data_IF_657094613433
#
_entry.id   IF_657094613433
#
_cell.length_a   1.000
_cell.length_b   1.000
_cell.length_c   1.000
_cell.angle_alpha   90.00
_cell.angle_beta   90.00
_cell.angle_gamma   90.00
#
_symmetry.space_group_name_H-M   'P 1'
#
loop_
_entity.id
_entity.type
_entity.pdbx_description
1 polymer ?
#
# COMPACT_ATOMS: atom_id res chain seq x y z
N UNK A 1 11.97 16.18 5.68
CA UNK A 1 12.15 14.98 5.84
C UNK A 1 10.88 14.52 5.48
N UNK A 2 9.42 14.54 5.57
CA UNK A 2 8.64 14.30 4.72
C UNK A 2 8.51 13.68 3.56
N UNK A 3 8.95 14.44 2.94
CA UNK A 3 8.70 14.52 1.52
C UNK A 3 9.67 13.41 0.88
N UNK A 4 10.86 12.71 1.63
CA UNK A 4 11.65 11.90 1.36
C UNK A 4 11.20 10.66 1.72
N UNK A 5 10.67 10.61 3.11
CA UNK A 5 9.61 9.18 3.16
C UNK A 5 8.33 9.08 2.09
N UNK A 6 7.80 10.02 1.53
CA UNK A 6 7.10 10.04 0.87
C UNK A 6 7.42 9.57 -0.65
N UNK A 7 8.46 9.86 -1.11
CA UNK A 7 9.00 9.56 -2.46
C UNK A 7 9.58 8.11 -2.83
N UNK A 8 10.77 7.97 -1.26
CA UNK A 8 10.85 6.25 -0.89
C UNK A 8 9.80 5.87 -1.06
N UNK A 9 8.68 5.69 -0.51
CA UNK A 9 7.53 4.86 -0.24
C UNK A 9 7.14 4.48 -1.84
N UNK A 10 7.04 5.82 -2.57
CA UNK A 10 6.37 5.75 -4.01
C UNK A 10 7.30 5.00 -4.75
N UNK A 11 8.79 5.00 -4.76
CA UNK A 11 9.47 4.42 -5.43
C UNK A 11 9.47 2.80 -5.46
N UNK A 12 9.88 2.76 -3.92
CA UNK A 12 9.99 1.14 -3.35
C UNK A 12 8.48 0.51 -3.76
N UNK A 13 7.75 1.01 -3.77
CA UNK A 13 6.28 0.34 -3.83
C UNK A 13 5.93 0.22 -5.40
N UNK A 14 5.99 1.23 -6.38
CA UNK A 14 6.02 1.25 -7.61
C UNK A 14 7.03 0.29 -7.99
N UNK A 15 8.08 0.15 -7.71
CA UNK A 15 9.25 -0.83 -8.39
C UNK A 15 9.32 -2.25 -7.56
N UNK A 16 8.08 -2.51 -6.52
CA UNK A 16 7.91 -4.09 -6.22
C UNK A 16 7.05 -4.54 -6.83
N UNK A 17 6.41 -3.99 -8.49
CA UNK A 17 5.56 -4.49 -9.19
C UNK A 17 6.36 -5.57 -10.08
N UNK A 18 7.22 -5.15 -10.31
CA UNK A 18 8.36 -6.08 -11.48
C UNK A 18 8.69 -7.30 -10.46
N UNK A 19 9.17 -6.52 -9.56
CA UNK A 19 9.81 -8.22 -7.97
C UNK A 19 8.13 -9.39 -8.13
N UNK A 20 7.29 -8.91 -7.76
CA UNK A 20 5.85 -9.54 -7.72
C UNK A 20 5.74 -10.53 -8.96
N UNK A 21 5.86 -9.84 -10.06
CA UNK A 21 5.64 -10.39 -11.54
C UNK A 21 6.70 -11.59 -11.91
N UNK A 22 7.82 -11.72 -11.45
CA UNK A 22 9.00 -12.51 -11.33
C UNK A 22 8.84 -13.82 -9.86
N UNK A 23 7.66 -13.42 -9.04
CA UNK A 23 7.45 -14.90 -7.86
C UNK A 23 6.03 -15.30 -8.52
N UNK A 24 5.32 -15.15 -9.29
CA UNK A 24 4.12 -15.43 -9.64
C UNK A 24 4.03 -16.58 -11.09
N UNK A 25 3.93 -18.01 -10.42
CA UNK A 25 3.73 -19.32 -11.07
C UNK A 25 3.94 -20.67 -10.17
N UNK A 26 5.03 -20.50 -9.67
CA UNK A 26 5.64 -21.91 -9.04
C UNK A 26 5.05 -21.96 -7.66
N UNK A 27 5.14 -20.96 -6.88
CA UNK A 27 4.86 -21.16 -5.53
C UNK A 27 3.32 -20.55 -5.06
N UNK A 28 2.71 -21.04 -4.37
CA UNK A 28 1.21 -20.59 -3.97
C UNK A 28 1.59 -19.19 -3.54
N UNK A 29 0.57 -18.44 -3.84
CA UNK A 29 0.69 -16.90 -3.21
C UNK A 29 1.06 -16.95 -1.65
N UNK A 30 0.25 -17.59 -0.79
CA UNK A 30 0.13 -17.43 0.85
C UNK A 30 1.61 -18.15 1.11
N UNK A 31 2.04 -18.47 0.79
CA UNK A 31 3.20 -19.52 0.85
C UNK A 31 4.61 -18.08 0.73
N UNK A 32 4.64 -17.54 -0.52
CA UNK A 32 5.29 -16.69 -1.08
C UNK A 32 5.41 -15.18 0.10
N UNK A 33 3.79 -15.20 0.51
CA UNK A 33 3.35 -13.94 1.04
C UNK A 33 4.28 -14.40 2.89
N UNK A 34 3.88 -15.49 3.39
CA UNK A 34 4.71 -16.34 4.10
C UNK A 34 6.38 -16.30 4.29
N UNK A 35 6.75 -16.10 3.75
CA UNK A 35 8.29 -16.16 3.27
C UNK A 35 8.64 -14.64 3.29
N UNK A 36 8.11 -14.15 2.55
CA UNK A 36 8.76 -12.72 2.53
C UNK A 36 8.57 -11.67 3.85
N UNK A 37 7.42 -11.73 4.69
CA UNK A 37 7.21 -11.31 6.07
C UNK A 37 7.66 -11.92 7.50
N UNK A 38 7.97 -13.06 7.05
CA UNK A 38 8.70 -14.15 8.05
C UNK A 38 10.38 -13.34 7.60
N UNK A 39 10.72 -13.29 6.70
CA UNK A 39 12.32 -12.70 6.41
C UNK A 39 12.36 -11.58 6.84
N UNK A 40 11.04 -10.22 6.29
CA UNK A 40 10.98 -8.92 6.67
C UNK A 40 11.19 -8.82 8.28
N UNK A 41 10.64 -9.74 8.91
CA UNK A 41 10.43 -10.05 10.29
C UNK A 41 11.88 -10.02 11.04
N UNK A 42 11.74 -10.89 10.75
CA UNK A 42 13.58 -11.67 10.83
C UNK A 42 14.79 -10.23 11.16
N UNK A 43 14.69 -9.94 10.13
CA UNK A 43 15.28 -8.57 8.98
C UNK A 43 15.51 -7.60 9.83
N UNK A 44 13.65 -7.02 10.77
CA UNK A 44 13.77 -6.06 11.42
C UNK A 44 13.69 -6.62 13.04
N UNK A 45 14.08 -7.90 13.83
CA UNK A 45 13.73 -8.05 14.95
C UNK A 45 15.41 -8.10 15.59
N UNK A 46 15.86 -8.69 14.28
CA UNK A 46 17.77 -8.81 14.53
C UNK A 46 18.02 -7.85 14.51
N UNK A 47 17.83 -6.93 13.54
CA UNK A 47 18.65 -5.63 13.65
C UNK A 47 18.19 -5.19 14.74
N UNK A 48 17.04 -4.70 15.56
CA UNK A 48 16.57 -3.85 16.68
C UNK A 48 17.07 -4.40 17.68
N UNK A 49 17.33 -5.88 18.03
CA UNK A 49 17.77 -6.48 18.99
C UNK A 49 19.56 -5.94 19.00
N UNK A 50 20.23 -6.31 17.66
CA UNK A 50 21.63 -5.59 17.67
C UNK A 50 21.81 -4.54 17.92
N UNK A 51 20.78 -3.71 17.79
CA UNK A 51 21.21 -1.90 17.77
C UNK A 51 20.43 -1.11 19.26
N UNK A 52 20.83 -2.48 20.04
CA UNK A 52 19.24 -2.50 21.21
C UNK A 52 18.27 -1.21 21.30
N UNK A 53 17.56 -1.60 20.14
CA UNK A 53 16.22 -0.20 19.79
C UNK A 53 15.44 -0.60 20.08
N UNK A 54 15.30 -2.30 20.18
CA UNK A 54 13.66 -3.33 20.46
C UNK A 54 12.90 -2.47 21.42
N UNK A 55 11.93 -1.84 21.19
CA UNK A 55 10.95 -1.94 22.06
C UNK A 55 10.25 -2.99 23.12
N UNK A 56 10.48 -3.02 24.53
CA UNK A 56 9.00 -4.15 24.95
C UNK A 56 7.72 -3.26 24.51
N UNK A 57 6.41 -4.47 24.12
CA UNK A 57 5.64 -3.93 23.95
C UNK A 57 4.60 -5.04 24.56
N UNK A 58 3.53 -4.39 24.94
CA UNK A 58 2.44 -4.95 26.55
C UNK A 58 1.62 -5.99 25.58
N UNK A 59 0.97 -6.97 26.52
CA UNK A 59 0.29 -7.90 25.68
C UNK A 59 -0.90 -7.30 24.60
N UNK A 60 -1.43 -6.11 25.29
CA UNK A 60 -2.40 -5.61 24.38
C UNK A 60 -1.97 -5.04 23.05
N UNK A 61 -0.65 -4.65 23.28
CA UNK A 61 0.11 -4.27 22.17
C UNK A 61 0.08 -5.26 21.22
N UNK A 62 0.75 -6.45 21.42
CA UNK A 62 0.86 -7.41 20.66
C UNK A 62 -0.46 -8.29 20.33
N UNK A 63 -1.66 -8.02 20.65
CA UNK A 63 -2.92 -7.61 19.96
C UNK A 63 -3.38 -7.00 18.83
N UNK A 64 -3.03 -5.39 19.05
CA UNK A 64 -2.97 -4.45 17.96
C UNK A 64 -1.61 -5.00 16.58
N UNK A 65 -0.73 -5.32 17.15
CA UNK A 65 -0.08 -5.86 16.17
C UNK A 65 -0.36 -6.50 15.39
N UNK A 66 -1.16 -8.19 16.06
CA UNK A 66 -1.46 -9.04 15.63
C UNK A 66 -3.14 -8.66 14.59
N UNK A 67 -3.59 -7.57 15.07
CA UNK A 67 -4.46 -7.39 14.32
C UNK A 67 -4.51 -6.56 12.61
N UNK A 68 -3.29 -5.90 13.39
CA UNK A 68 -2.46 -4.60 12.26
C UNK A 68 -1.62 -5.84 11.09
N UNK A 69 -1.14 -6.85 11.32
CA UNK A 69 -0.43 -7.98 10.67
C UNK A 69 -1.60 -8.64 9.92
N UNK A 70 -2.74 -9.18 10.32
CA UNK A 70 -3.99 -9.65 10.06
C UNK A 70 -4.59 -8.53 9.12
N UNK A 71 -4.46 -7.66 9.22
CA UNK A 71 -5.43 -7.00 8.16
C UNK A 71 -4.34 -6.21 7.02
N UNK A 72 -3.13 -5.86 7.19
CA UNK A 72 -2.36 -5.68 6.21
C UNK A 72 -1.46 -6.59 5.59
N UNK A 73 -1.02 -7.56 6.20
CA UNK A 73 -0.13 -8.77 5.80
C UNK A 73 -0.82 -9.90 5.93
N UNK A 74 -1.99 -10.02 6.00
CA UNK A 74 -3.10 -11.14 5.95
C UNK A 74 -3.83 -10.98 4.81
N UNK A 75 -5.03 -10.36 5.08
CA UNK A 75 -6.78 -9.73 4.19
C UNK A 75 -5.82 -9.34 2.97
N UNK A 76 -5.19 -8.21 3.60
CA UNK A 76 -5.20 -7.27 2.29
C UNK A 76 -4.20 -8.22 0.94
N UNK A 77 -2.98 -8.84 1.77
CA UNK A 77 -2.60 -9.46 0.18
C UNK A 77 -3.57 -11.14 -0.14
N UNK A 78 -3.88 -11.26 0.82
CA UNK A 78 -4.30 -12.58 -0.01
C UNK A 78 -5.91 -12.45 -0.68
N UNK A 79 -6.69 -11.42 -0.01
CA UNK A 79 -6.76 -10.91 -1.07
C UNK A 79 -6.85 -10.02 -2.39
N UNK A 80 -6.21 -9.55 -2.33
CA UNK A 80 -5.23 -9.39 -3.86
C UNK A 80 -4.84 -9.65 -4.55
N UNK A 81 -4.16 -10.84 -4.43
CA UNK A 81 -3.88 -11.66 -5.42
C UNK A 81 -4.33 -12.46 -5.87
N UNK A 82 -5.28 -13.29 -5.08
CA UNK A 82 -6.35 -13.82 -5.21
C UNK A 82 -7.10 -13.11 -6.30
N UNK A 83 -7.36 -11.94 -6.30
CA UNK A 83 -7.59 -10.91 -7.08
C UNK A 83 -7.04 -10.48 -8.47
N UNK A 84 -5.91 -10.80 -8.09
CA UNK A 84 -5.03 -10.71 -9.25
C UNK A 84 -4.80 -12.01 -10.48
N UNK A 85 -5.60 -12.97 -10.31
CA UNK A 85 -6.17 -13.87 -11.24
C UNK A 85 -7.07 -13.98 -12.05
N UNK A 86 -8.11 -12.82 -11.50
CA UNK A 86 -9.25 -12.46 -12.41
C UNK A 86 -8.91 -11.20 -12.37
N UNK A 87 -8.20 -10.21 -12.28
CA UNK A 87 -8.72 -8.74 -12.98
C UNK A 87 -7.08 -8.19 -13.54
N UNK A 88 -7.61 -7.41 -14.39
CA UNK A 88 -6.22 -6.23 -15.28
C UNK A 88 -5.53 -5.85 -13.80
N UNK A 89 -4.46 -5.49 -13.84
CA UNK A 89 -3.78 -4.79 -12.62
C UNK A 89 -3.92 -3.70 -12.58
N UNK A 90 -4.48 -3.00 -13.80
CA UNK A 90 -4.82 -1.60 -13.54
C UNK A 90 -6.29 -1.59 -12.61
N UNK A 91 -7.23 -2.73 -12.99
CA UNK A 91 -8.37 -2.28 -12.14
C UNK A 91 -8.20 -2.68 -10.60
N UNK A 92 -7.23 -3.36 -10.39
CA UNK A 92 -6.86 -3.30 -8.94
C UNK A 92 -5.89 -2.38 -8.46
N UNK A 93 -5.24 -1.71 -9.29
CA UNK A 93 -4.67 -0.16 -8.52
C UNK A 93 -6.02 0.76 -8.92
N UNK A 94 -6.80 0.55 -9.49
CA UNK A 94 -7.68 1.49 -9.41
C UNK A 94 -8.44 1.49 -8.05
N UNK A 95 -9.22 0.09 -7.93
CA UNK A 95 -9.27 -0.45 -6.39
C UNK A 95 -8.70 -0.03 -5.68
N UNK A 96 -7.63 -0.38 -5.13
CA UNK A 96 -6.41 -0.23 -4.57
C UNK A 96 -6.61 1.49 -4.04
N UNK A 97 -6.57 2.28 -4.91
CA UNK A 97 -6.58 4.07 -4.82
C UNK A 97 -7.34 4.57 -4.12
N UNK A 98 -9.40 3.45 -4.01
CA UNK A 98 -9.88 3.87 -2.82
C UNK A 98 -9.54 3.60 -1.17
N UNK A 99 -8.31 3.23 -0.99
CA UNK A 99 -7.74 3.63 0.52
C UNK A 99 -7.72 5.21 0.79
N UNK A 100 -8.07 5.76 -0.02
CA UNK A 100 -8.02 7.27 0.01
C UNK A 100 -9.31 7.30 1.06
N UNK A 101 -10.53 6.97 0.41
CA UNK A 101 -11.87 7.03 0.93
C UNK A 101 -11.72 6.44 2.44
N UNK A 102 -11.28 5.14 2.60
CA UNK A 102 -11.41 4.57 3.36
C UNK A 102 -10.70 5.18 4.60
N UNK A 103 -9.16 5.17 4.15
CA UNK A 103 -8.92 6.00 5.32
C UNK A 103 -9.08 7.23 6.04
N UNK A 104 -10.20 7.86 4.90
CA UNK A 104 -10.89 9.14 5.56
C UNK A 104 -11.67 8.73 6.35
N UNK A 105 -12.51 7.86 5.94
CA UNK A 105 -13.80 7.35 6.78
C UNK A 105 -13.33 6.69 7.83
N UNK A 106 -12.48 5.64 8.13
CA UNK A 106 -12.22 5.41 9.29
C UNK A 106 -11.16 6.02 10.13
N UNK A 107 -10.51 6.94 9.84
CA UNK A 107 -10.10 8.22 10.29
C UNK A 107 -10.54 9.17 10.96
N UNK A 108 -11.70 9.99 10.24
CA UNK A 108 -12.48 10.37 10.96
C UNK A 108 -13.72 9.48 11.74
N UNK A 109 -14.42 8.05 11.62
CA UNK A 109 -14.51 6.93 12.90
C UNK A 109 -14.00 6.71 13.84
N UNK A 110 -12.89 6.34 14.06
CA UNK A 110 -11.34 5.99 15.15
C UNK A 110 -11.14 7.06 16.02
N UNK A 111 -10.87 8.24 15.38
CA UNK A 111 -9.97 9.77 15.77
C UNK A 111 -10.24 10.83 15.33
N UNK A 112 -11.83 10.70 15.07
CA UNK A 112 -12.21 12.20 14.91
C UNK A 112 -11.67 12.88 14.25
N UNK A 113 -10.49 12.53 13.12
CA UNK A 113 -9.77 13.15 12.14
C UNK A 113 -10.74 14.22 11.22
N UNK A 114 -10.62 15.47 11.29
CA UNK A 114 -11.49 16.11 10.10
C UNK A 114 -11.09 15.83 9.20
N UNK A 115 -11.83 15.65 8.03
CA UNK A 115 -11.49 15.85 6.29
C UNK A 115 -11.30 16.64 5.62
N UNK A 116 -10.26 17.82 5.26
CA UNK A 116 -10.00 18.84 4.83
C UNK A 116 -10.79 18.82 3.50
N UNK A 117 -11.32 20.06 3.31
CA UNK A 117 -12.00 20.42 2.24
C UNK A 117 -11.41 20.29 0.63
N UNK A 118 -10.05 20.52 0.71
CA UNK A 118 -9.10 20.17 -0.90
C UNK A 118 -9.25 18.23 -1.04
N UNK A 119 -9.36 17.91 0.00
CA UNK A 119 -9.19 16.46 -0.18
C UNK A 119 -10.40 16.16 -1.24
N UNK A 120 -11.31 16.33 -1.45
CA UNK A 120 -12.52 16.36 -2.34
C UNK A 120 -11.95 16.63 -3.85
N UNK A 121 -11.15 17.58 -4.14
CA UNK A 121 -10.90 18.43 -4.66
C UNK A 121 -9.59 17.21 -5.61
N UNK A 122 -8.94 16.90 -4.72
CA UNK A 122 -7.90 16.52 -4.43
C UNK A 122 -7.85 14.86 -5.29
N UNK A 123 -9.26 14.03 -4.59
CA UNK A 123 -10.12 13.01 -4.66
C UNK A 123 -10.53 13.11 -6.74
N UNK A 124 -11.07 14.15 -6.57
CA UNK A 124 -12.10 14.29 -7.72
C UNK A 124 -10.87 14.56 -9.02
N UNK A 125 -9.56 14.87 -8.81
CA UNK A 125 -8.65 14.60 -9.44
C UNK A 125 -8.07 13.07 -10.16
N UNK A 126 -8.00 12.82 -8.32
CA UNK A 126 -6.87 11.43 -8.51
C UNK A 126 -7.84 9.92 -8.92
N UNK A 127 -8.73 9.96 -9.18
CA UNK A 127 -9.81 8.65 -9.06
C UNK A 127 -10.01 8.94 -10.44
N UNK A 128 -10.61 10.24 -11.10
CA UNK A 128 -10.73 9.94 -12.94
C UNK A 128 -9.28 9.84 -13.30
N UNK A 129 -8.22 10.60 -13.08
CA UNK A 129 -7.08 10.47 -13.66
C UNK A 129 -6.50 9.05 -13.43
N UNK A 130 -6.70 7.92 -12.47
CA UNK A 130 -6.68 6.44 -12.08
C UNK A 130 -7.04 5.83 -13.09
N UNK A 131 -8.49 6.28 -13.61
CA UNK A 131 -9.44 5.66 -14.30
C UNK A 131 -8.89 5.78 -15.72
N UNK A 132 -8.62 7.05 -16.22
CA UNK A 132 -7.99 7.37 -17.81
C UNK A 132 -6.74 6.50 -17.95
N UNK A 133 -5.98 6.54 -16.60
CA UNK A 133 -4.45 5.50 -17.19
C UNK A 133 -5.06 3.83 -17.50
N UNK A 134 -5.79 3.74 -16.96
CA UNK A 134 -5.90 2.05 -17.37
C UNK A 134 -7.57 2.20 -18.13
N UNK A 135 -7.44 3.09 -18.72
CA UNK A 135 -9.03 3.29 -19.31
C UNK A 135 -8.92 2.47 -20.33
N UNK A 136 -7.86 1.70 -21.25
CA UNK A 136 -8.00 0.19 -22.05
C UNK A 136 -8.20 -0.76 -20.94
N UNK A 137 -7.52 -1.18 -20.43
CA UNK A 137 -8.01 -1.82 -19.25
C UNK A 137 -9.37 -2.24 -18.56
N UNK A 138 -10.12 -1.18 -18.83
CA UNK A 138 -11.56 -0.94 -17.98
C UNK A 138 -12.22 -1.17 -19.22
N UNK A 139 -12.50 -1.00 -20.17
CA UNK A 139 -13.20 -0.91 -21.47
C UNK A 139 -13.10 -2.60 -22.28
N UNK A 140 -12.27 -3.06 -21.80
CA UNK A 140 -12.24 -4.61 -22.54
C UNK A 140 -12.67 -5.50 -21.22
N UNK A 141 -13.17 -4.89 -20.13
CA UNK A 141 -13.67 -5.62 -19.19
C UNK A 141 -15.04 -6.07 -19.18
N UNK A 142 -15.55 -7.42 -19.63
CA UNK A 142 -16.65 -7.67 -19.51
C UNK A 142 -17.39 -8.08 -18.14
N UNK A 143 -18.70 -7.99 -17.66
CA UNK A 143 -19.14 -7.41 -16.23
C UNK A 143 -19.17 -9.15 -16.15
N UNK A 144 -18.72 -10.42 -15.71
CA UNK A 144 -18.89 -11.61 -15.00
C UNK A 144 -18.96 -11.68 -13.63
N UNK A 145 -19.99 -12.62 -13.18
CA UNK A 145 -19.77 -12.96 -11.92
C UNK A 145 -18.41 -13.51 -10.81
N UNK A 146 -17.62 -13.68 -11.38
CA UNK A 146 -16.55 -14.10 -11.08
C UNK A 146 -15.48 -12.61 -10.58
N UNK A 147 -15.60 -11.42 -11.92
CA UNK A 147 -14.79 -10.46 -11.54
C UNK A 147 -15.61 -9.78 -10.52
N UNK A 148 -16.91 -9.71 -10.63
CA UNK A 148 -17.52 -9.12 -9.21
C UNK A 148 -17.19 -9.44 -8.02
N UNK A 149 -16.88 -10.78 -8.33
CA UNK A 149 -16.23 -11.88 -6.73
C UNK A 149 -14.36 -10.98 -6.67
N UNK A 150 -14.17 -10.84 -7.78
CA UNK A 150 -12.70 -10.14 -7.33
C UNK A 150 -12.89 -8.63 -6.99
N UNK A 151 -13.64 -7.64 -7.68
CA UNK A 151 -13.83 -6.51 -7.26
C UNK A 151 -14.00 -6.45 -5.75
N UNK A 152 -15.18 -7.20 -5.40
CA UNK A 152 -15.29 -7.73 -3.61
C UNK A 152 -14.19 -7.53 -3.13
N UNK A 153 -13.06 -8.63 -3.15
CA UNK A 153 -12.14 -8.78 -2.64
C UNK A 153 -11.31 -8.22 -2.73
N UNK A 154 -11.36 -7.31 -4.06
CA UNK A 154 -10.05 -6.26 -3.71
C UNK A 154 -10.41 -5.22 -2.83
N UNK A 155 -11.77 -4.35 -2.65
CA UNK A 155 -12.71 -3.79 -2.14
C UNK A 155 -12.35 -4.04 -0.36
N UNK A 156 -12.11 -5.50 -0.29
CA UNK A 156 -12.11 -6.10 1.33
C UNK A 156 -11.02 -6.18 1.80
N UNK A 157 -9.55 -6.36 0.56
CA UNK A 157 -8.27 -6.15 0.98
C UNK A 157 -7.53 -4.84 0.97
N UNK A 158 -8.38 -3.63 0.50
CA UNK A 158 -8.29 -2.07 0.48
C UNK A 158 -8.66 -1.35 1.68
N UNK A 159 -10.07 -2.44 1.96
CA UNK A 159 -10.61 -1.83 3.29
C UNK A 159 -9.59 -2.26 4.64
N UNK A 160 -9.12 -3.72 4.65
CA UNK A 160 -8.27 -4.24 5.56
C UNK A 160 -6.84 -3.30 5.50
N UNK A 161 -6.13 -2.48 4.34
CA UNK A 161 -5.00 -1.62 4.26
C UNK A 161 -5.15 -0.69 5.31
N UNK A 162 -6.54 -0.21 5.10
CA UNK A 162 -6.82 1.10 5.92
C UNK A 162 -7.49 0.73 7.24
N UNK A 163 -7.95 -0.50 7.76
CA UNK A 163 -7.72 -0.60 9.20
C UNK A 163 -6.47 -0.84 9.78
N UNK A 164 -5.65 -1.58 9.11
CA UNK A 164 -4.19 -1.70 9.13
C UNK A 164 -3.48 -0.57 9.44
N UNK A 165 -3.77 0.98 9.13
CA UNK A 165 -3.34 2.03 9.02
C UNK A 165 -4.17 2.44 10.18
N UNK A 166 -4.89 2.62 10.34
CA UNK A 166 -5.57 3.23 11.93
C UNK A 166 -4.68 2.24 13.22
N UNK A 167 -4.57 1.28 12.68
CA UNK A 167 -3.83 0.41 14.24
C UNK A 167 -2.13 0.85 13.79
N UNK A 168 -1.85 1.34 12.96
CA UNK A 168 -0.49 2.18 12.99
C UNK A 168 -0.59 3.50 13.64
N UNK A 169 -1.87 3.90 12.82
CA UNK A 169 -1.98 5.41 14.32
C UNK A 169 -1.81 5.47 15.29
N UNK A 170 -2.85 4.75 15.80
CA UNK A 170 -2.92 4.03 17.12
C UNK A 170 -1.84 3.51 17.70
N UNK A 171 -0.67 2.88 17.29
CA UNK A 171 0.53 2.59 17.89
C UNK A 171 1.32 3.64 17.89
N UNK A 172 1.68 4.90 17.35
CA UNK A 172 1.73 6.13 17.15
C UNK A 172 1.57 6.77 18.25
N UNK A 173 0.48 6.96 18.51
CA UNK A 173 -0.08 7.81 19.39
C UNK A 173 0.04 7.13 20.63
N UNK A 174 0.40 5.81 21.05
CA UNK A 174 0.74 5.03 21.59
C UNK A 174 2.41 5.33 22.20
N UNK A 175 3.25 6.37 21.89
CA UNK A 175 4.84 6.34 21.54
C UNK A 175 5.23 5.03 21.27
N UNK A 176 4.77 3.89 20.39
CA UNK A 176 5.06 2.60 20.25
C UNK A 176 6.13 2.85 19.33
N UNK A 177 7.39 2.19 19.09
CA UNK A 177 8.18 2.46 17.41
C UNK A 177 7.27 1.75 16.46
N UNK A 178 7.20 2.15 15.45
CA UNK A 178 7.26 1.73 14.06
C UNK A 178 7.65 0.71 13.80
N UNK A 179 8.77 0.47 13.67
CA UNK A 179 9.90 -0.40 13.30
C UNK A 179 9.60 -1.66 14.32
N UNK A 180 9.58 -1.52 15.52
CA UNK A 180 9.01 -2.86 16.49
C UNK A 180 7.57 -3.17 16.56
N UNK A 181 6.62 -2.10 16.14
CA UNK A 181 5.39 -2.84 15.84
C UNK A 181 5.13 -3.58 14.84
N UNK A 182 5.16 -3.13 13.56
CA UNK A 182 5.84 -3.60 12.12
C UNK A 182 6.45 -4.96 12.33
N UNK A 183 7.77 -5.00 12.93
CA UNK A 183 8.39 -6.35 12.79
C UNK A 183 7.45 -7.56 13.36
N UNK A 184 6.27 -6.87 14.47
CA UNK A 184 5.82 -8.19 15.02
C UNK A 184 4.49 -8.33 14.34
N UNK A 185 3.56 -7.08 13.99
CA UNK A 185 2.99 -6.91 12.66
C UNK A 185 3.18 -7.84 11.38
N UNK A 186 4.21 -7.92 10.92
CA UNK A 186 4.60 -8.48 9.94
C UNK A 186 5.08 -9.96 10.33
N UNK A 187 5.36 -10.04 11.28
CA UNK A 187 5.72 -11.45 11.81
C UNK A 187 4.30 -12.58 11.97
N UNK A 188 3.38 -11.70 12.56
CA UNK A 188 1.46 -12.26 12.94
C UNK A 188 1.36 -12.22 11.71
N UNK A 189 1.10 -11.33 11.11
CA UNK A 189 0.33 -11.21 9.88
C UNK A 189 0.78 -12.72 8.86
N UNK A 190 2.44 -12.94 8.32
CA UNK A 190 2.84 -13.60 7.62
C UNK A 190 2.75 -15.10 8.72
N UNK A 191 2.81 -15.54 10.04
CA UNK A 191 1.82 -16.86 10.41
C UNK A 191 0.39 -16.96 9.99
N UNK A 192 -0.07 -15.94 10.33
CA UNK A 192 -1.21 -15.98 9.62
C UNK A 192 -1.53 -17.03 7.76
N UNK A 193 -0.87 -15.85 7.16
CA UNK A 193 -0.38 -16.64 5.72
C UNK A 193 -0.28 -18.16 5.22
N UNK A 194 1.24 -17.96 6.58
CA UNK A 194 1.46 -19.64 6.31
C UNK A 194 0.13 -20.40 7.40
N UNK A 195 -0.52 -20.04 8.06
CA UNK A 195 -1.74 -21.33 8.54
C UNK A 195 -2.56 -21.36 7.33
N UNK A 196 -3.04 -19.70 6.50
CA UNK A 196 -3.81 -20.04 5.36
C UNK A 196 -2.94 -21.00 4.50
N UNK A 197 -1.77 -21.31 3.89
CA UNK A 197 -1.38 -22.00 3.30
C UNK A 197 -1.31 -23.46 3.56
N UNK A 198 -0.77 -23.78 5.23
CA UNK A 198 -1.01 -25.28 5.13
C UNK A 198 -2.40 -25.64 5.41
N UNK A 199 -3.57 -24.56 5.68
CA UNK A 199 -5.23 -25.53 5.67
C UNK A 199 -5.22 -25.47 4.15
N UNK A 200 -4.87 -24.91 3.40
CA UNK A 200 -4.61 -25.14 1.87
C UNK A 200 -4.09 -26.28 1.30
N UNK A 201 -3.30 -26.91 1.91
CA UNK A 201 -2.51 -27.94 1.59
C UNK A 201 -1.20 -27.57 0.60
N UNK A 202 -1.26 -26.42 0.82
CA UNK A 202 0.08 -26.23 -0.06
C UNK A 202 1.55 -26.21 0.29
N UNK A 203 2.23 -26.69 -0.81
CA UNK A 203 3.50 -27.42 -0.65
C UNK A 203 4.52 -25.71 -0.23
N UNK A 204 4.94 -26.10 0.98
CA UNK A 204 6.34 -25.02 1.67
C UNK A 204 7.66 -25.67 1.19
N UNK A 205 7.59 -25.83 -0.53
CA UNK A 205 8.57 -26.06 -0.73
C UNK A 205 9.17 -24.36 -1.07
N UNK A 206 10.41 -24.19 -1.24
CA UNK A 206 11.01 -23.55 -1.73
C UNK A 206 11.98 -22.99 -2.82
N UNK A 207 11.48 -22.74 -4.30
CA UNK A 207 12.22 -22.48 -5.56
C UNK A 207 13.73 -22.08 -4.83
N UNK A 208 14.75 -23.33 -5.97
CA UNK A 208 16.10 -22.58 -5.70
C UNK A 208 16.54 -21.75 -6.44
N UNK A 209 15.42 -21.16 -7.45
CA UNK A 209 15.38 -20.20 -8.91
C UNK A 209 16.42 -19.29 -8.36
N UNK A 210 17.22 -18.52 -8.71
CA UNK A 210 18.18 -17.51 -8.70
C UNK A 210 17.20 -16.10 -8.53
N UNK A 211 16.20 -16.28 -9.62
CA UNK A 211 15.18 -15.07 -10.14
C UNK A 211 14.43 -15.01 -8.80
N UNK A 212 13.43 -16.00 -8.66
CA UNK A 212 12.83 -16.16 -7.68
C UNK A 212 13.27 -15.73 -5.97
N UNK A 213 14.46 -16.38 -5.46
CA UNK A 213 14.76 -15.91 -4.32
C UNK A 213 15.63 -14.71 -4.48
N UNK A 214 16.33 -13.97 -5.31
CA UNK A 214 16.90 -12.49 -5.44
C UNK A 214 15.02 -11.36 -5.41
N UNK A 215 13.94 -12.11 -6.24
CA UNK A 215 12.92 -11.05 -5.83
C UNK A 215 12.03 -11.07 -4.14
N UNK A 216 12.57 -12.50 -4.06
CA UNK A 216 12.10 -12.34 -2.73
C UNK A 216 12.52 -11.97 -1.66
N UNK A 217 13.99 -11.90 -1.76
CA UNK A 217 14.83 -10.38 -0.85
C UNK A 217 14.87 -9.57 -1.10
N UNK A 218 14.65 -9.02 -1.90
CA UNK A 218 14.28 -7.82 -2.26
C UNK A 218 13.16 -7.08 -1.58
N UNK A 219 12.08 -7.99 -2.33
CA UNK A 219 10.36 -8.18 -1.65
C UNK A 219 10.58 -7.89 -0.20
N UNK A 220 10.85 -9.05 0.47
CA UNK A 220 10.99 -8.52 1.80
C UNK A 220 12.40 -7.12 2.34
N UNK A 221 13.31 -7.46 1.94
CA UNK A 221 13.90 -5.96 2.52
C UNK A 221 13.53 -4.49 2.02
N UNK A 222 13.18 -4.62 0.72
CA UNK A 222 13.56 -3.14 0.26
C UNK A 222 11.90 -3.33 0.06
N UNK A 223 11.48 -4.13 -0.36
CA UNK A 223 9.32 -3.79 -0.48
C UNK A 223 8.58 -3.43 0.72
N UNK A 224 9.28 -4.49 1.87
CA UNK A 224 8.61 -5.15 3.23
C UNK A 224 9.21 -4.17 4.66
N UNK A 225 10.38 -4.07 4.87
CA UNK A 225 10.83 -3.34 5.72
C UNK A 225 11.41 -2.13 5.20
N UNK A 226 11.84 -1.13 4.52
CA UNK A 226 12.24 0.05 3.63
C UNK A 226 10.45 0.63 3.80
N UNK A 227 9.82 0.08 2.58
CA UNK A 227 8.61 0.41 2.06
C UNK A 227 7.53 0.45 2.80
N UNK A 228 7.04 -0.38 4.24
CA UNK A 228 6.21 0.23 5.42
C UNK A 228 6.88 0.65 6.19
N UNK A 229 8.03 0.47 6.39
CA UNK A 229 8.89 1.70 7.55
C UNK A 229 8.89 2.69 7.01
N UNK A 230 8.95 3.18 5.77
CA UNK A 230 8.79 4.24 5.42
C UNK A 230 7.23 4.92 4.96
N UNK A 231 6.14 3.79 5.05
CA UNK A 231 4.71 4.64 4.92
C UNK A 231 4.17 4.45 6.15
N UNK A 232 4.68 3.81 7.05
CA UNK A 232 3.90 3.65 8.48
C UNK A 232 4.17 5.05 9.38
N UNK A 233 5.96 5.63 9.28
CA UNK A 233 6.21 6.60 9.49
C UNK A 233 5.32 7.68 8.72
N UNK A 234 5.21 7.64 7.35
CA UNK A 234 4.60 9.09 6.87
C UNK A 234 3.22 9.14 7.47
N UNK A 235 2.61 7.90 7.59
CA UNK A 235 0.93 7.82 8.17
C UNK A 235 0.80 8.35 9.23
N UNK A 236 1.83 7.93 10.13
CA UNK A 236 1.59 9.17 11.69
C UNK A 236 2.21 10.34 12.00
N UNK A 237 2.70 10.64 11.10
CA UNK A 237 3.63 11.87 10.72
C UNK A 237 2.51 13.24 9.99
N UNK A 238 2.00 12.67 8.86
CA UNK A 238 0.92 13.59 7.94
C UNK A 238 -0.27 12.98 7.76
N UNK A 239 -0.82 11.83 8.83
CA UNK A 239 -2.14 11.02 8.70
C UNK A 239 -2.30 10.19 7.48
N UNK A 240 -3.15 8.81 7.86
CA UNK A 240 -3.21 8.21 7.36
C UNK A 240 -4.02 8.34 5.65
N UNK A 241 -4.88 9.60 5.57
CA UNK A 241 -6.09 10.28 4.74
C UNK A 241 -4.49 11.19 3.51
N UNK A 242 -3.93 11.67 4.03
CA UNK A 242 -2.56 12.38 3.27
C UNK A 242 -1.78 11.57 2.90
N UNK A 243 -1.41 10.39 3.67
CA UNK A 243 -0.29 9.04 3.23
C UNK A 243 -0.76 7.91 1.86
N UNK A 244 -2.04 7.99 2.47
CA UNK A 244 -2.63 7.42 0.79
C UNK A 244 -2.61 7.69 -0.36
N UNK A 245 -2.50 9.29 -0.66
CA UNK A 245 -2.18 9.70 -1.70
C UNK A 245 -1.24 9.16 -2.52
N UNK A 246 -0.18 8.44 -1.54
CA UNK A 246 1.26 8.14 -2.58
C UNK A 246 0.91 6.54 -3.58
N UNK A 247 -0.33 6.22 -2.74
CA UNK A 247 -0.99 5.14 -3.51
C UNK A 247 -1.24 5.21 -4.85
N UNK A 248 -1.72 6.43 -5.58
CA UNK A 248 -2.25 6.66 -6.49
C UNK A 248 -1.05 6.88 -7.36
N UNK A 249 0.20 7.36 -7.27
CA UNK A 249 1.42 6.86 -7.44
C UNK A 249 2.44 5.91 -8.17
N UNK A 250 1.88 4.86 -6.90
CA UNK A 250 2.40 3.72 -7.64
C UNK A 250 2.85 3.34 -8.99
N UNK A 251 1.14 3.10 -9.42
CA UNK A 251 1.06 3.14 -10.78
C UNK A 251 2.04 3.72 -11.64
N UNK A 252 2.19 5.27 -11.29
CA UNK A 252 2.77 6.06 -12.68
C UNK A 252 4.28 5.35 -12.52
N UNK A 253 5.25 5.06 -11.43
CA UNK A 253 6.08 4.05 -11.50
C UNK A 253 6.41 3.52 -11.86
N UNK A 254 5.37 2.43 -11.83
CA UNK A 254 5.51 0.95 -12.68
C UNK A 254 4.94 1.45 -14.09
N UNK A 255 4.18 2.16 -14.56
CA UNK A 255 4.03 2.50 -16.06
C UNK A 255 5.85 2.72 -16.43
N UNK A 256 6.16 3.66 -15.64
CA UNK A 256 7.91 4.20 -15.93
C UNK A 256 8.98 3.14 -16.16
N UNK A 257 8.69 2.17 -15.29
CA UNK A 257 9.51 1.01 -15.35
C UNK A 257 8.93 -0.07 -16.51
N UNK A 258 8.05 0.02 -16.74
CA UNK A 258 7.41 -0.88 -17.99
C UNK A 258 7.83 -0.11 -19.58
N UNK A 259 7.89 1.09 -19.29
CA UNK A 259 8.11 1.93 -20.52
C UNK A 259 9.74 1.61 -21.22
N UNK A 260 10.82 1.19 -19.97
CA UNK A 260 11.67 1.34 -20.45
C UNK A 260 12.06 -0.59 -20.31
N UNK A 261 11.27 -1.01 -19.70
CA UNK A 261 12.02 -2.56 -19.87
C UNK A 261 10.95 -3.82 -20.11
N UNK A 262 9.72 -3.24 -20.81
CA UNK A 262 8.66 -4.00 -21.36
C UNK A 262 8.11 -2.91 -22.40
N UNK A 263 8.72 -1.90 -22.87
CA UNK A 263 8.32 -1.11 -24.33
C UNK A 263 6.85 -0.85 -24.01
N UNK A 264 6.28 -0.30 -22.77
CA UNK A 264 5.27 0.33 -22.84
C UNK A 264 4.69 1.42 -23.94
N UNK A 265 3.71 1.63 -24.41
CA UNK A 265 3.51 2.66 -25.03
C UNK A 265 2.08 3.49 -24.67
N UNK A 266 2.59 4.35 -24.57
CA UNK A 266 2.27 5.84 -24.21
C UNK A 266 1.04 6.08 -24.83
N UNK A 267 -0.44 6.29 -24.30
CA UNK A 267 -1.67 6.32 -25.17
C UNK A 267 -2.11 7.69 -24.50
N UNK A 268 -2.88 8.82 -25.10
CA UNK A 268 -3.29 10.78 -24.65
C UNK A 268 -3.92 10.31 -23.59
N UNK A 269 -5.01 9.04 -23.17
CA UNK A 269 -5.78 9.35 -21.89
C UNK A 269 -4.56 8.74 -21.01
N UNK A 270 -3.86 7.92 -21.22
CA UNK A 270 -2.80 7.90 -19.88
C UNK A 270 -1.72 9.53 -19.49
N UNK A 271 -1.44 9.89 -20.77
CA UNK A 271 -0.90 11.34 -20.00
C UNK A 271 -2.25 12.46 -19.59
N UNK A 272 -2.77 12.44 -20.14
CA UNK A 272 -4.53 13.43 -19.10
C UNK A 272 -4.25 12.59 -17.56
N UNK A 273 -4.56 11.61 -17.27
CA UNK A 273 -4.55 10.61 -16.49
C UNK A 273 -3.43 11.16 -15.29
N UNK A 274 -2.44 10.80 -16.19
CA UNK A 274 -0.51 11.54 -15.53
C UNK A 274 -0.77 12.96 -14.85
N UNK A 275 -1.48 13.95 -15.57
CA UNK A 275 -1.73 15.12 -15.44
C UNK A 275 -2.58 15.59 -14.38
N UNK A 276 -3.31 15.13 -14.37
CA UNK A 276 -4.70 15.01 -13.08
C UNK A 276 -4.31 13.85 -11.85
N UNK A 277 -3.63 13.20 -11.58
CA UNK A 277 -2.98 12.37 -10.57
C UNK A 277 -2.00 13.54 -10.25
N UNK A 278 -1.12 14.09 -10.69
CA UNK A 278 0.29 14.47 -10.46
C UNK A 278 -0.60 16.13 -9.50
N UNK A 279 -1.56 16.35 -10.26
CA UNK A 279 -2.12 17.86 -10.08
C UNK A 279 -2.80 18.19 -8.46
N UNK A 280 -3.36 16.73 -8.62
CA UNK A 280 -4.70 16.17 -7.59
C UNK A 280 -3.67 15.87 -6.58
N UNK A 281 -2.64 15.33 -6.28
CA UNK A 281 -1.41 14.97 -4.84
C UNK A 281 -0.91 16.40 -4.80
N UNK A 282 -0.23 17.60 -5.68
CA UNK A 282 0.11 19.05 -5.64
C UNK A 282 -0.81 19.38 -5.20
N UNK A 283 -2.60 19.43 -5.05
CA UNK A 283 -3.12 19.79 -4.56
C UNK A 283 -3.36 19.85 -3.26
N UNK A 284 -3.33 18.53 -2.94
CA UNK A 284 -3.31 18.19 -1.30
C UNK A 284 -2.17 18.48 -0.87
N UNK A 285 -0.66 18.29 -1.49
CA UNK A 285 0.35 18.53 -0.35
C UNK A 285 0.40 20.06 -0.25
N UNK A 286 0.16 21.06 -1.13
CA UNK A 286 0.26 22.30 -1.52
C UNK A 286 -0.81 23.39 -0.67
N UNK A 287 -1.96 22.53 -0.07
CA UNK A 287 -3.15 23.15 0.22
C UNK A 287 -2.83 24.24 1.07
N UNK A 288 -1.90 24.01 2.14
CA UNK A 288 -1.29 24.77 3.28
C UNK A 288 -0.70 26.20 2.86
N UNK A 289 -0.02 26.44 1.65
CA UNK A 289 0.13 27.61 0.42
C UNK A 289 -1.02 28.39 0.00
N UNK A 290 -1.92 27.21 -0.48
CA UNK A 290 -2.99 28.04 -1.48
C UNK A 290 -3.99 28.56 -0.58
N UNK A 291 -4.93 28.18 0.48
CA UNK A 291 -5.76 28.20 1.01
C UNK A 291 -5.07 29.23 1.58
N UNK A 292 -4.05 29.88 2.02
CA UNK A 292 -3.84 30.84 2.34
C UNK A 292 -3.79 32.38 1.37
N UNK A 293 -3.35 31.90 0.24
CA UNK A 293 -3.28 33.02 -0.39
C UNK A 293 -4.69 33.62 -1.21
N UNK A 294 -5.37 32.24 -0.94
CA UNK A 294 -6.94 33.32 -1.85
C UNK A 294 -7.76 34.13 -0.41
N UNK A 295 -7.14 34.04 0.94
CA UNK A 295 -8.20 34.71 2.34
C UNK A 295 -7.17 36.13 2.31
N UNK A 296 -5.83 36.42 2.13
CA UNK A 296 -5.11 37.31 2.23
C UNK A 296 -5.66 38.26 0.57
N UNK A 297 -5.99 38.20 -0.26
CA UNK A 297 -6.58 38.75 -1.35
C UNK A 297 -7.47 40.44 -0.04
N UNK A 298 -6.39 41.52 -0.35
CA UNK A 298 -7.11 42.23 0.54
C UNK A 298 -8.61 43.30 -0.35
N UNK A 299 -9.42 42.90 0.76
CA UNK A 299 -10.88 43.65 0.63
C UNK A 299 -10.62 45.14 0.56
N UNK A 300 -9.50 45.58 -0.12
CA UNK A 300 -9.90 47.36 -0.75
C UNK A 300 -11.64 47.28 -0.94
N UNK A 301 -11.88 48.07 0.03
CA UNK A 301 -13.07 49.27 0.22
C UNK A 301 -13.57 49.36 -1.57
#
# INVERSE_FOLDING_TARGET
MNSLLYISTVLIWGSTWLAIAWQVGEVAVPVSVFYRFLIAALVLLIGLTLLRRRQALQTRDHLFCLLQGGCVFGLNFYCFYTAAGYLPSGLIAILFSMSILFNAANGYLFFRTPVPRVFYLALALGLPGMALIFWQDLVTVEATWELLGANGLTLLGTYGFSLGNMVSVRHQRCGLQINTTNAFAMLYGGMLMGLIAWAQGASFSLPAEPRYLGALVYLAVIGSVGGFGAYFMLVGRIGAGKAAYATVLFPLVALALSTVFEGYQWHANALIGLVMIVSGNLLMFNAHRLVWRWWEAPSHI
#
